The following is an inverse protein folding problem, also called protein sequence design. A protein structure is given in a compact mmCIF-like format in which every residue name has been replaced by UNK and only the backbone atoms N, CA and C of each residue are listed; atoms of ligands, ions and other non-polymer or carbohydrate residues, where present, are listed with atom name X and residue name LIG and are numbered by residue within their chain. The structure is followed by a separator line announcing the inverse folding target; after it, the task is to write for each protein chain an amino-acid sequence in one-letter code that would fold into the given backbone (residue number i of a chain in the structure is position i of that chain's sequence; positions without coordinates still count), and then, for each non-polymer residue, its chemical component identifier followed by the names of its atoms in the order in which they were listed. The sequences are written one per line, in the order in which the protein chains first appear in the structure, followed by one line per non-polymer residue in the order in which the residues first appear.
data_IF_736341026348
#
_entry.id   IF_736341026348
#
_cell.length_a   1.000
_cell.length_b   1.000
_cell.length_c   1.000
_cell.angle_alpha   90.00
_cell.angle_beta   90.00
_cell.angle_gamma   90.00
#
_symmetry.space_group_name_H-M   'P 1'
#
loop_
_entity.id
_entity.type
_entity.pdbx_description
1 polymer ?
#
# COMPACT_ATOMS: atom_id res chain seq x y z
N UNK A 1 -1.24 -5.09 5.36
CA UNK A 1 -0.90 -3.52 5.01
C UNK A 1 -2.38 -3.40 3.72
N UNK A 2 -3.25 -3.00 3.84
CA UNK A 2 -3.99 -3.07 2.73
C UNK A 2 -3.73 -2.25 1.16
N UNK A 3 -4.08 -2.22 0.11
CA UNK A 3 -4.27 -1.73 -0.83
C UNK A 3 -3.77 0.24 -0.60
N UNK A 4 -5.43 0.14 0.31
CA UNK A 4 -6.02 1.56 0.33
C UNK A 4 -4.86 2.11 1.26
N UNK A 5 -4.01 1.54 2.07
CA UNK A 5 -3.17 2.15 3.26
C UNK A 5 -2.00 2.51 2.23
N UNK A 6 -1.48 1.48 1.46
CA UNK A 6 -0.60 2.14 0.73
C UNK A 6 -0.81 2.95 -0.78
N UNK A 7 -1.83 3.21 -1.08
CA UNK A 7 -2.39 4.36 -2.23
C UNK A 7 -2.62 5.59 -1.62
N UNK A 8 -2.77 5.52 -0.03
CA UNK A 8 -2.50 6.82 0.92
C UNK A 8 -0.88 7.24 1.59
N UNK A 9 -0.35 6.51 1.74
CA UNK A 9 1.53 6.01 2.04
C UNK A 9 1.69 7.47 0.71
N UNK A 10 1.50 7.01 -0.69
CA UNK A 10 1.80 7.46 -1.90
C UNK A 10 1.15 8.13 -2.02
N UNK A 11 -0.06 8.99 -2.01
CA UNK A 11 -0.31 10.61 -2.37
C UNK A 11 -0.99 11.22 -1.05
N UNK A 12 -0.47 10.75 -0.12
CA UNK A 12 -0.87 11.44 1.25
C UNK A 12 0.76 11.12 1.81
N UNK A 13 0.41 11.89 3.33
CA UNK A 13 1.77 12.66 4.34
C UNK A 13 1.57 11.38 5.42
N UNK A 14 0.08 11.69 6.01
CA UNK A 14 0.26 10.84 7.38
C UNK A 14 0.65 9.72 7.57
N UNK A 15 -0.06 8.90 6.59
CA UNK A 15 0.26 7.41 6.58
C UNK A 15 1.69 6.77 6.34
N UNK A 16 2.10 7.36 5.55
CA UNK A 16 3.89 7.61 4.89
C UNK A 16 4.64 8.30 6.53
N UNK A 17 4.72 9.34 7.03
CA UNK A 17 4.85 9.38 8.42
C UNK A 17 4.88 8.63 9.43
N UNK A 18 3.65 7.68 9.16
CA UNK A 18 3.48 6.83 10.60
C UNK A 18 4.78 5.73 10.03
N UNK A 19 4.86 4.96 8.98
CA UNK A 19 5.47 4.22 8.32
C UNK A 19 6.82 4.37 8.77
N UNK A 20 7.35 5.87 8.48
CA UNK A 20 8.70 6.29 8.23
C UNK A 20 9.01 6.57 10.35
N UNK A 21 8.06 6.74 11.07
CA UNK A 21 8.15 6.87 12.05
C UNK A 21 8.63 5.65 13.23
N UNK A 22 8.42 4.58 12.69
CA UNK A 22 8.25 3.02 12.96
C UNK A 22 9.10 1.77 11.88
N UNK A 23 9.55 2.10 10.98
CA UNK A 23 10.12 1.16 10.26
C UNK A 23 11.05 0.63 11.09
N UNK A 24 11.51 1.06 11.96
CA UNK A 24 12.68 0.66 12.84
C UNK A 24 12.15 -0.43 13.99
N UNK A 25 11.38 -0.29 14.38
CA UNK A 25 10.86 -0.47 15.66
C UNK A 25 9.49 -1.68 15.28
N UNK A 26 8.76 -1.74 14.36
CA UNK A 26 7.83 -2.46 14.22
C UNK A 26 7.85 -2.83 12.78
N UNK A 27 7.16 -4.21 12.28
CA UNK A 27 7.14 -4.92 11.31
C UNK A 27 5.71 -4.72 10.07
N UNK A 28 5.77 -3.83 9.09
CA UNK A 28 4.97 -3.65 7.97
C UNK A 28 4.57 -4.86 7.01
N UNK A 29 3.61 -5.96 7.54
CA UNK A 29 3.09 -7.04 6.63
C UNK A 29 2.53 -6.19 5.23
N UNK A 30 2.44 -7.25 4.00
CA UNK A 30 1.75 -6.65 2.97
C UNK A 30 1.17 -7.95 1.79
N UNK A 31 0.47 -8.29 1.94
CA UNK A 31 -0.06 -9.48 0.91
C UNK A 31 0.37 -8.80 -0.61
N UNK A 32 0.45 -9.77 -1.31
CA UNK A 32 0.81 -9.39 -2.82
C UNK A 32 -0.42 -9.08 -3.64
N UNK A 33 -1.73 -9.61 -3.11
CA UNK A 33 -2.60 -9.26 -3.48
C UNK A 33 -2.99 -7.86 -3.64
N UNK A 34 -2.89 -7.11 -2.36
CA UNK A 34 -3.23 -5.92 -1.91
C UNK A 34 -1.92 -4.63 -2.45
N UNK A 35 -0.54 -5.10 -2.82
CA UNK A 35 0.18 -4.89 -3.33
C UNK A 35 -0.32 -4.41 -4.92
N UNK A 36 -0.55 -5.40 -5.99
CA UNK A 36 -0.92 -5.61 -7.07
C UNK A 36 -2.50 -4.48 -7.19
N UNK A 37 -3.39 -4.50 -6.39
CA UNK A 37 -4.68 -3.83 -6.32
C UNK A 37 -4.10 -2.38 -6.15
N UNK A 38 -2.80 -2.05 -5.45
CA UNK A 38 -2.52 -0.65 -4.90
C UNK A 38 -1.96 -0.14 -6.26
N UNK A 39 -1.55 -0.80 -6.94
CA UNK A 39 -0.59 -0.42 -8.25
C UNK A 39 -1.73 0.15 -9.65
N UNK A 40 -2.87 -0.78 -9.77
CA UNK A 40 -4.05 -0.44 -10.58
C UNK A 40 -4.82 0.39 -9.89
N UNK A 41 -4.72 0.84 -8.80
CA UNK A 41 -5.75 1.78 -8.18
C UNK A 41 -4.98 3.27 -8.62
N UNK A 42 -3.50 3.27 -7.70
CA UNK A 42 -2.94 4.71 -7.78
C UNK A 42 -2.64 4.70 -9.23
N UNK A 43 -2.65 4.09 -10.23
CA UNK A 43 -1.98 4.83 -11.72
C UNK A 43 -3.70 5.55 -12.52
N UNK A 44 -4.55 4.07 -11.99
CA UNK A 44 -5.97 4.70 -12.09
C UNK A 44 -6.19 6.37 -11.36
N UNK A 45 -5.61 6.41 -10.52
CA UNK A 45 -6.24 7.54 -9.91
C UNK A 45 -5.70 8.34 -10.38
N UNK A 46 -4.21 8.53 -9.91
CA UNK A 46 -3.40 9.96 -10.85
C UNK A 46 -3.48 9.94 -12.37
N UNK A 47 -3.57 9.15 -13.10
CA UNK A 47 -4.12 9.50 -14.43
C UNK A 47 -5.26 10.22 -14.84
N UNK A 48 -6.40 9.91 -13.59
CA UNK A 48 -7.67 10.71 -13.68
C UNK A 48 -7.47 12.22 -13.37
N UNK A 49 -6.66 12.41 -12.39
CA UNK A 49 -6.59 13.98 -11.94
C UNK A 49 -5.14 14.04 -12.86
N UNK A 50 -4.76 14.36 -14.09
CA UNK A 50 -3.80 14.66 -14.88
C UNK A 50 -2.54 14.74 -14.19
N UNK A 51 -1.91 14.15 -13.07
CA UNK A 51 -0.93 13.69 -13.01
C UNK A 51 -0.10 12.52 -13.63
N UNK A 52 1.02 12.38 -13.21
CA UNK A 52 2.03 11.11 -13.70
C UNK A 52 1.55 9.80 -13.12
N UNK A 53 1.14 8.73 -13.37
CA UNK A 53 1.00 7.48 -12.89
C UNK A 53 2.67 6.91 -12.69
N UNK A 54 3.28 7.21 -13.35
CA UNK A 54 4.95 6.76 -13.13
C UNK A 54 5.39 7.05 -12.03
N UNK A 55 5.44 8.58 -11.86
CA UNK A 55 6.30 8.99 -10.50
C UNK A 55 5.53 8.35 -8.98
N UNK A 56 4.40 8.14 -9.20
CA UNK A 56 3.10 7.67 -8.28
C UNK A 56 3.38 6.01 -8.24
N UNK A 57 3.46 5.37 -8.66
CA UNK A 57 4.13 3.90 -9.09
C UNK A 57 5.56 3.74 -8.26
N UNK A 58 6.78 4.59 -8.96
CA UNK A 58 7.95 4.61 -8.57
C UNK A 58 7.96 4.83 -6.74
N UNK A 59 7.26 5.72 -6.43
CA UNK A 59 7.31 5.68 -5.14
C UNK A 59 6.68 4.68 -4.11
N UNK A 60 5.68 4.33 -4.90
CA UNK A 60 5.09 2.71 -4.62
C UNK A 60 5.95 1.82 -4.58
N UNK A 61 6.64 1.38 -5.25
CA UNK A 61 8.15 0.65 -5.53
C UNK A 61 9.29 0.97 -4.53
N UNK A 62 9.71 2.50 -4.29
CA UNK A 62 10.12 2.76 -3.03
C UNK A 62 10.21 2.28 -1.53
N UNK A 63 8.07 1.96 -1.44
CA UNK A 63 7.84 2.04 -0.05
C UNK A 63 7.78 0.50 -0.03
N UNK A 64 8.39 -0.47 -0.99
CA UNK A 64 7.92 -1.98 -0.97
C UNK A 64 9.04 -2.31 -0.12
N UNK A 65 10.14 -1.51 -0.36
CA UNK A 65 11.63 -2.15 0.28
C UNK A 65 11.15 -2.00 2.47
N UNK A 66 10.37 -1.20 2.70
CA UNK A 66 10.21 -0.66 3.99
C UNK A 66 8.75 -2.03 4.76
N UNK A 67 8.15 -2.66 3.70
CA UNK A 67 6.91 -3.76 4.23
C UNK A 67 7.82 -5.16 3.75
N UNK A 68 7.48 -6.39 4.21
CA UNK A 68 7.61 -7.44 4.66
C UNK A 68 6.29 -8.29 3.33
N UNK A 69 6.90 -8.71 2.18
CA UNK A 69 5.64 -9.33 1.39
C UNK A 69 5.56 -10.88 2.58
N UNK A 70 4.16 -10.73 2.39
CA UNK A 70 3.32 -12.18 2.69
C UNK A 70 2.64 -13.23 1.93
N UNK A 71 2.65 -14.15 1.90
CA UNK A 71 1.68 -15.13 1.30
C UNK A 71 -0.32 -14.84 1.79
N UNK A 72 -0.66 -15.18 1.06
CA UNK A 72 -2.13 -15.41 0.54
C UNK A 72 -2.50 -16.16 1.70
N UNK A 73 -1.62 -17.73 2.18
CA UNK A 73 -2.07 -18.35 3.03
C UNK A 73 -2.19 -17.75 4.25
N UNK A 74 -1.35 -16.95 4.70
CA UNK A 74 -0.84 -16.10 6.52
C UNK A 74 -2.48 -14.97 6.15
N UNK A 75 -2.65 -14.17 4.85
CA UNK A 75 -3.71 -12.89 5.21
C UNK A 75 -5.26 -13.66 5.01
N UNK A 76 -5.18 -14.64 4.09
CA UNK A 76 -6.61 -15.06 3.47
C UNK A 76 -7.81 -15.14 5.24
N UNK A 77 -7.55 -15.41 5.99
CA UNK A 77 -8.10 -15.45 7.14
C UNK A 77 -8.51 -14.15 7.67
N UNK A 78 -8.19 -12.88 7.22
CA UNK A 78 -8.17 -11.94 7.51
C UNK A 78 -8.85 -10.33 6.88
N UNK A 79 -9.06 -11.29 5.36
CA UNK A 79 -9.22 -10.58 4.53
C UNK A 79 -10.82 -9.96 4.30
N UNK A 80 -12.00 -10.90 4.69
CA UNK A 80 -13.00 -10.40 4.96
C UNK A 80 -13.78 -9.43 5.82
N UNK A 81 -12.47 -9.54 6.76
CA UNK A 81 -12.97 -8.80 8.46
C UNK A 81 -12.25 -7.23 8.11
N UNK A 82 -11.10 -7.13 6.95
CA UNK A 82 -10.67 -5.89 6.43
C UNK A 82 -11.72 -5.01 5.37
N UNK A 83 -12.47 -6.15 4.73
CA UNK A 83 -13.30 -5.12 3.67
C UNK A 83 -14.45 -4.75 4.33
N UNK A 84 -14.51 -5.30 5.29
CA UNK A 84 -15.93 -5.23 6.47
C UNK A 84 -15.67 -3.60 6.78
N UNK A 85 -14.56 -3.15 6.62
CA UNK A 85 -14.31 -2.09 7.41
C UNK A 85 -14.27 -0.86 6.68
N UNK A 86 -13.76 -0.88 4.90
CA UNK A 86 -13.57 -0.35 3.85
C UNK A 86 -15.33 0.70 3.36
#
# INVERSE_FOLDING_TARGET
MDANILVRAVLGKRVRTVIEAHAESASFFLPEVSYTEAEEHLATLVARRGGDPEKALSLLRSLRSLVVPIGSDVYGKFETEARRRL
#
